data_IF_645055898617
#
_entry.id   IF_645055898617
#
_cell.length_a   1.000
_cell.length_b   1.000
_cell.length_c   1.000
_cell.angle_alpha   90.00
_cell.angle_beta   90.00
_cell.angle_gamma   90.00
#
_symmetry.space_group_name_H-M   'P 1'
#
loop_
_entity.id
_entity.type
_entity.pdbx_description
1 polymer ?
#
# COMPACT_ATOMS: atom_id res chain seq x y z
N UNK A 1 -0.37 -20.80 -9.38
CA UNK A 1 1.14 -19.45 -9.53
C UNK A 1 0.79 -18.41 -8.39
N UNK A 2 1.46 -17.74 -7.62
CA UNK A 2 1.08 -16.50 -6.38
C UNK A 2 1.66 -15.68 -7.39
N UNK A 3 0.98 -14.25 -6.87
CA UNK A 3 2.01 -13.23 -7.85
C UNK A 3 1.95 -12.20 -6.56
N UNK A 4 2.86 -11.04 -6.32
CA UNK A 4 2.90 -10.16 -5.22
C UNK A 4 2.95 -8.50 -6.29
N UNK A 5 2.21 -7.89 -5.64
CA UNK A 5 1.67 -6.58 -6.04
C UNK A 5 2.33 -5.56 -4.96
N UNK A 6 3.56 -4.67 -5.53
CA UNK A 6 3.86 -3.79 -4.48
C UNK A 6 3.25 -2.62 -5.20
N UNK A 7 2.97 -1.67 -4.31
CA UNK A 7 2.02 -0.28 -5.00
C UNK A 7 2.09 0.80 -3.51
N UNK A 8 1.75 1.82 -3.81
CA UNK A 8 1.89 3.20 -2.75
C UNK A 8 0.20 3.24 -2.50
N UNK A 9 0.18 3.75 -1.34
CA UNK A 9 -1.04 4.00 -0.55
C UNK A 9 -1.87 5.15 -1.84
N UNK A 10 -0.91 6.10 -2.51
CA UNK A 10 -1.98 7.12 -3.14
C UNK A 10 -2.01 6.08 -4.60
N UNK A 11 -1.09 5.32 -5.23
CA UNK A 11 -1.90 4.08 -6.32
C UNK A 11 -2.79 3.27 -6.03
N UNK A 12 -2.88 2.69 -4.73
CA UNK A 12 -3.73 2.20 -4.08
C UNK A 12 -5.43 2.48 -3.90
N UNK A 13 -5.36 4.05 -3.52
CA UNK A 13 -6.61 5.14 -3.85
C UNK A 13 -7.10 4.92 -4.98
N UNK A 14 -6.50 5.24 -5.88
CA UNK A 14 -6.85 5.50 -7.62
C UNK A 14 -7.18 3.97 -8.15
N UNK A 15 -7.20 2.41 -7.63
CA UNK A 15 -6.76 1.50 -8.49
C UNK A 15 -7.50 0.86 -7.44
N UNK A 16 -8.45 1.05 -6.17
CA UNK A 16 -8.59 -0.15 -4.87
C UNK A 16 -9.64 -0.64 -5.42
N UNK A 17 -10.88 -0.24 -6.63
CA UNK A 17 -11.47 -0.97 -7.47
C UNK A 17 -11.01 -2.05 -8.10
N UNK A 18 -10.22 -2.49 -8.24
CA UNK A 18 -9.55 -3.42 -9.09
C UNK A 18 -9.45 -4.58 -7.74
N UNK A 19 -8.81 -4.09 -6.26
CA UNK A 19 -9.09 -5.42 -5.28
C UNK A 19 -10.57 -6.42 -5.36
N UNK A 20 -11.52 -5.33 -5.85
CA UNK A 20 -12.81 -6.15 -5.35
C UNK A 20 -12.55 -7.42 -6.80
N UNK A 21 -12.13 -6.72 -7.73
CA UNK A 21 -12.48 -7.82 -8.91
C UNK A 21 -10.73 -9.50 -8.13
N UNK A 22 -9.85 -8.80 -7.46
CA UNK A 22 -8.86 -9.97 -7.25
C UNK A 22 -9.71 -10.72 -6.19
N UNK A 23 -10.87 -10.30 -5.45
CA UNK A 23 -11.34 -11.26 -4.12
C UNK A 23 -12.42 -11.83 -5.15
N UNK A 24 -13.22 -10.93 -6.26
CA UNK A 24 -14.32 -12.11 -6.68
C UNK A 24 -13.72 -12.97 -7.53
N UNK A 25 -12.83 -12.71 -7.71
CA UNK A 25 -12.20 -14.22 -8.81
C UNK A 25 -10.93 -15.26 -7.78
N UNK A 26 -11.03 -14.56 -6.35
CA UNK A 26 -10.07 -15.69 -5.55
C UNK A 26 -8.74 -15.59 -6.02
N UNK A 27 -8.28 -14.30 -6.20
CA UNK A 27 -6.68 -14.40 -7.07
C UNK A 27 -5.88 -14.88 -5.89
N UNK A 28 -4.80 -15.46 -6.01
CA UNK A 28 -3.62 -15.84 -4.87
C UNK A 28 -2.73 -14.39 -5.41
N UNK A 29 -3.26 -13.34 -4.42
CA UNK A 29 -2.58 -12.09 -4.78
C UNK A 29 -2.15 -11.58 -3.66
N UNK A 30 -0.89 -11.31 -3.10
CA UNK A 30 -0.26 -10.79 -2.33
C UNK A 30 -0.06 -9.06 -2.51
N UNK A 31 -1.24 -7.97 -2.33
CA UNK A 31 -0.73 -7.00 -1.86
C UNK A 31 0.16 -6.05 -1.57
N UNK A 32 1.17 -5.81 -0.99
CA UNK A 32 1.79 -4.92 -0.22
C UNK A 32 2.03 -3.42 -0.70
N UNK A 33 0.63 -3.01 -0.27
CA UNK A 33 0.63 -1.20 0.33
C UNK A 33 1.90 -0.94 0.99
N UNK A 34 2.55 0.36 0.61
CA UNK A 34 3.44 0.64 0.65
C UNK A 34 2.77 2.20 1.23
N UNK A 35 2.38 2.33 2.35
CA UNK A 35 1.65 3.21 2.50
C UNK A 35 2.32 4.22 3.79
N UNK A 36 2.56 5.61 3.24
CA UNK A 36 3.17 6.58 3.84
C UNK A 36 2.22 8.01 4.43
N UNK A 37 1.31 7.40 4.11
CA UNK A 37 0.02 8.65 3.99
C UNK A 37 0.53 9.63 3.39
N UNK A 38 0.71 9.75 1.97
CA UNK A 38 1.07 10.94 1.53
C UNK A 38 1.57 10.64 0.06
N UNK A 39 1.47 11.84 -0.90
CA UNK A 39 1.95 10.98 -2.11
C UNK A 39 3.17 11.72 -2.53
N UNK A 40 4.33 10.28 -1.94
CA UNK A 40 5.37 11.19 -0.97
C UNK A 40 6.16 11.11 -2.32
N UNK A 41 6.35 10.23 -3.58
CA UNK A 41 7.29 10.71 -4.82
C UNK A 41 7.05 12.35 -5.13
N UNK A 42 5.93 13.00 -5.52
CA UNK A 42 5.26 14.29 -5.50
C UNK A 42 6.69 15.20 -4.07
N UNK A 43 6.20 14.54 -2.81
CA UNK A 43 6.74 15.77 -1.85
C UNK A 43 8.44 16.33 -2.42
N UNK A 44 9.13 14.92 -2.93
CA UNK A 44 10.01 15.18 -3.68
C UNK A 44 10.54 16.44 -4.79
N UNK A 45 9.52 16.51 -5.00
CA UNK A 45 9.47 17.46 -6.28
C UNK A 45 8.40 18.99 -5.73
N UNK A 46 8.10 18.83 -4.47
CA UNK A 46 7.07 20.21 -4.46
C UNK A 46 7.70 21.56 -4.09
N UNK A 47 8.74 21.21 -3.17
CA UNK A 47 9.84 22.10 -2.60
C UNK A 47 10.42 22.60 -4.35
N UNK A 48 10.61 22.13 -5.17
CA UNK A 48 11.32 22.94 -6.41
C UNK A 48 10.11 23.49 -7.60
N UNK A 49 9.10 23.38 -6.99
CA UNK A 49 7.75 23.64 -7.61
C UNK A 49 7.16 24.91 -7.00
N UNK A 50 7.79 25.04 -5.56
CA UNK A 50 7.38 26.35 -4.67
C UNK A 50 5.62 25.83 -4.07
N UNK A 51 5.77 24.55 -4.25
CA UNK A 51 3.64 23.84 -3.72
C UNK A 51 3.96 23.79 -2.14
N UNK A 52 3.07 24.10 -1.10
CA UNK A 52 3.32 23.67 -0.56
C UNK A 52 3.12 22.03 0.21
N UNK A 53 3.67 21.55 1.12
CA UNK A 53 4.04 19.75 0.98
C UNK A 53 2.76 19.19 1.40
N UNK A 54 2.40 20.37 2.49
CA UNK A 54 1.19 19.94 3.45
C UNK A 54 -0.06 19.25 2.51
N UNK A 55 0.21 19.82 1.07
CA UNK A 55 -1.38 18.94 -0.41
C UNK A 55 -0.58 17.80 -0.53
N UNK A 56 -0.24 17.20 -0.38
CA UNK A 56 0.95 16.02 -0.67
C UNK A 56 0.45 14.99 0.24
N UNK A 57 0.21 15.59 1.74
CA UNK A 57 0.44 14.95 3.17
C UNK A 57 -1.38 14.21 3.72
N UNK A 58 -1.60 13.33 3.54
CA UNK A 58 -3.11 12.73 4.13
C UNK A 58 -3.43 12.75 5.19
N UNK A 59 -2.32 11.95 5.79
CA UNK A 59 -2.04 10.98 6.92
C UNK A 59 -2.30 9.60 6.77
N UNK A 60 -2.26 8.46 7.85
CA UNK A 60 -2.37 7.15 7.39
C UNK A 60 -3.92 6.79 7.39
N UNK A 61 -4.50 6.35 6.59
CA UNK A 61 -6.09 5.66 6.77
C UNK A 61 -5.69 4.52 6.88
N UNK A 62 -6.85 3.77 7.37
CA UNK A 62 -6.53 2.28 7.61
C UNK A 62 -6.85 1.67 6.50
N UNK A 63 -5.79 1.14 5.66
CA UNK A 63 -6.62 0.33 4.10
C UNK A 63 -6.53 -0.83 4.44
N UNK A 64 -5.99 -1.71 5.78
CA UNK A 64 -6.55 -2.68 5.74
C UNK A 64 -8.05 -2.99 6.09
N UNK A 65 -8.72 -1.76 7.06
CA UNK A 65 -9.70 -2.25 6.76
C UNK A 65 -10.50 -1.97 5.42
N UNK A 66 -10.24 -1.01 5.04
CA UNK A 66 -10.90 -0.77 3.61
C UNK A 66 -11.00 -2.19 2.66
N UNK A 67 -9.71 -3.07 2.76
CA UNK A 67 -9.62 -4.23 1.63
C UNK A 67 -10.49 -4.83 2.46
N UNK A 68 -10.48 -4.95 3.90
CA UNK A 68 -11.21 -6.02 4.78
C UNK A 68 -12.80 -5.99 4.45
N UNK A 69 -13.03 -4.38 4.03
CA UNK A 69 -14.58 -4.00 3.85
C UNK A 69 -15.21 -4.60 2.19
N UNK A 70 -13.99 -4.82 1.64
CA UNK A 70 -14.05 -5.42 -0.08
C UNK A 70 -14.23 -6.78 0.26
N UNK A 71 -13.90 -7.30 1.25
CA UNK A 71 -13.52 -8.87 1.23
C UNK A 71 -12.22 -9.70 1.21
N UNK A 72 -11.56 -8.38 1.24
CA UNK A 72 -9.43 -9.06 1.09
C UNK A 72 -9.62 -9.79 2.68
N UNK A 73 -8.76 -10.47 2.38
CA UNK A 73 -7.85 -10.85 3.51
C UNK A 73 -7.06 -9.73 4.17
N UNK A 74 -7.07 -9.13 5.06
CA UNK A 74 -5.75 -8.00 5.29
C UNK A 74 -5.03 -7.74 6.54
N UNK A 75 -3.79 -7.35 6.86
CA UNK A 75 -3.43 -6.92 7.83
C UNK A 75 -2.59 -5.71 7.98
N UNK A 76 -2.59 -5.07 8.94
CA UNK A 76 -1.79 -3.70 9.30
C UNK A 76 -0.35 -4.13 9.78
N UNK A 77 0.52 -3.81 8.97
CA UNK A 77 2.27 -4.00 9.43
C UNK A 77 3.02 -2.74 9.61
N UNK A 78 3.02 -2.83 10.71
CA UNK A 78 3.97 -1.26 11.25
C UNK A 78 5.17 -1.64 11.02
N UNK A 79 5.29 -2.92 11.48
CA UNK A 79 7.15 -3.45 11.76
C UNK A 79 7.79 -4.18 11.18
N UNK A 80 8.93 -4.68 10.68
CA UNK A 80 8.76 -5.83 9.55
C UNK A 80 8.63 -7.08 10.08
N UNK A 81 8.71 -7.67 11.72
CA UNK A 81 8.36 -8.37 12.46
C UNK A 81 6.91 -9.36 12.14
N UNK A 82 6.17 -8.14 11.47
CA UNK A 82 4.63 -8.32 11.60
C UNK A 82 4.20 -8.88 9.96
N UNK A 83 5.70 -9.10 9.21
CA UNK A 83 4.96 -9.82 8.02
C UNK A 83 5.04 -11.33 7.43
N UNK A 84 5.84 -11.79 8.53
CA UNK A 84 5.64 -12.88 8.21
C UNK A 84 4.39 -13.57 8.87
N UNK A 85 4.37 -13.23 10.58
CA UNK A 85 2.85 -13.68 10.45
C UNK A 85 1.96 -13.82 9.80
N UNK A 86 1.56 -12.09 9.30
CA UNK A 86 0.53 -12.18 8.42
C UNK A 86 0.64 -12.90 6.65
N UNK A 87 1.75 -13.28 6.61
CA UNK A 87 2.05 -14.28 5.35
C UNK A 87 1.40 -15.88 5.72
N UNK A 88 1.82 -16.23 6.90
CA UNK A 88 1.45 -17.33 7.76
C UNK A 88 0.19 -17.70 7.46
N UNK A 89 -0.79 -16.62 8.33
CA UNK A 89 -2.00 -16.34 7.96
C UNK A 89 -2.97 -16.72 6.63
N UNK A 90 -2.47 -16.07 5.86
CA UNK A 90 -3.18 -16.28 4.67
C UNK A 90 -3.46 -17.38 4.06
N UNK A 91 -4.66 -17.26 3.68
CA UNK A 91 -5.32 -18.76 2.47
C UNK A 91 -5.18 -18.23 1.33
N UNK A 92 -4.78 -18.47 0.31
CA UNK A 92 -4.50 -18.66 -0.87
C UNK A 92 -5.68 -18.60 -1.57
N UNK A 93 -6.28 -19.45 -1.20
CA UNK A 93 -7.29 -20.09 -2.00
C UNK A 93 -9.03 -19.30 -1.77
N UNK A 94 -8.45 -18.64 -0.65
CA UNK A 94 -10.18 -17.76 0.01
C UNK A 94 -9.58 -16.69 -0.54
N UNK A 95 -8.44 -16.31 -1.43
CA UNK A 95 -8.41 -15.21 -2.00
C UNK A 95 -7.38 -13.87 -1.74
N UNK A 96 -7.40 -12.96 -2.41
CA UNK A 96 -6.01 -11.78 -2.20
C UNK A 96 -5.48 -11.70 -0.21
N UNK A 97 -4.71 -11.46 -0.13
CA UNK A 97 -3.92 -10.68 1.26
C UNK A 97 -3.51 -9.32 1.26
N UNK A 98 -4.11 -8.57 1.38
CA UNK A 98 -3.73 -6.85 1.45
C UNK A 98 -3.31 -6.40 2.61
N UNK A 99 -1.53 -6.23 2.14
CA UNK A 99 -0.85 -5.64 3.87
C UNK A 99 -0.72 -3.90 3.45
N UNK A 100 -1.22 -3.23 4.36
CA UNK A 100 -1.07 -2.11 4.98
C UNK A 100 0.39 -1.95 5.47
N UNK A 101 0.80 -1.65 4.52
CA UNK A 101 2.68 -1.57 4.91
C UNK A 101 3.06 0.21 5.84
N UNK A 102 3.00 0.37 6.76
CA UNK A 102 3.12 1.86 6.94
C UNK A 102 4.67 2.18 7.38
N UNK A 103 4.57 3.06 5.93
CA UNK A 103 6.78 3.26 6.05
C UNK A 103 7.07 4.42 5.89
N UNK A 104 7.70 4.98 6.59
CA UNK A 104 8.63 6.47 6.86
C UNK A 104 8.42 6.98 5.18
N UNK A 105 8.08 8.06 5.50
CA UNK A 105 8.25 9.36 4.75
C UNK A 105 9.35 10.16 4.45
N UNK A 106 10.09 10.17 5.53
CA UNK A 106 11.50 10.94 5.68
C UNK A 106 12.73 9.64 4.75
N UNK A 107 12.15 8.59 4.33
CA UNK A 107 13.17 7.68 3.59
C UNK A 107 12.84 7.85 2.01
N UNK A 108 13.71 8.31 1.20
CA UNK A 108 13.88 8.64 -0.36
C UNK A 108 14.53 7.62 -1.17
N UNK A 109 13.49 7.13 -1.88
CA UNK A 109 14.64 6.19 -3.30
C UNK A 109 15.82 6.90 -3.19
N UNK A 110 16.67 6.65 -3.96
CA UNK A 110 18.25 7.30 -4.58
C UNK A 110 17.87 7.56 -6.03
N UNK A 111 16.19 6.59 -6.67
CA UNK A 111 16.34 7.27 -7.84
C UNK A 111 15.46 8.09 -7.84
N UNK A 112 15.42 9.01 -7.12
CA UNK A 112 14.75 10.78 -7.32
C UNK A 112 15.53 12.00 -6.89
N UNK A 113 17.12 11.08 -6.96
CA UNK A 113 18.14 12.07 -6.82
C UNK A 113 18.91 12.80 -8.01
N UNK A 114 18.07 11.74 -9.08
CA UNK A 114 18.66 12.16 -10.32
C UNK A 114 17.94 12.51 -11.17
N UNK A 115 16.51 13.11 -10.76
CA UNK A 115 14.98 13.61 -11.52
C UNK A 115 14.40 14.89 -11.38
#
# INVERSE_FOLDING_TARGET
>A
MQAVLFIGDCGFYLTMGDLETAVRERLPLVVVCMNDGAAGSELAHMADWSVPPAQAVFGYADLAAAARGMGAQAALVEEVAGLAPALRGWDPAAGPLFLDCHISRDVRSPLYDHV
#
